data_IF_690996193878
#
_entry.id   IF_690996193878
#
_cell.length_a   1.000
_cell.length_b   1.000
_cell.length_c   1.000
_cell.angle_alpha   90.00
_cell.angle_beta   90.00
_cell.angle_gamma   90.00
#
_symmetry.space_group_name_H-M   'P 1'
#
loop_
_entity.id
_entity.type
_entity.pdbx_description
1 polymer ?
#
# COMPACT_ATOMS: atom_id res chain seq x y z
N UNK A 1 -16.77 25.25 -36.22
CA UNK A 1 -16.24 25.40 -34.72
C UNK A 1 -16.80 24.03 -34.07
N UNK A 2 -15.03 23.23 -33.50
CA UNK A 2 -14.65 22.05 -33.12
C UNK A 2 -14.74 22.28 -31.36
N UNK A 3 -15.96 21.61 -30.93
CA UNK A 3 -16.59 22.09 -29.56
C UNK A 3 -15.32 20.44 -28.53
N UNK A 4 -14.61 21.50 -27.82
CA UNK A 4 -13.77 20.30 -27.02
C UNK A 4 -14.40 19.52 -26.36
N UNK A 5 -14.20 18.19 -26.24
CA UNK A 5 -15.14 17.37 -25.70
C UNK A 5 -14.78 17.71 -23.93
N UNK A 6 -15.84 17.74 -23.42
CA UNK A 6 -16.09 18.02 -21.88
C UNK A 6 -14.82 16.71 -21.12
N UNK A 7 -14.21 18.03 -20.20
CA UNK A 7 -13.19 17.45 -19.52
C UNK A 7 -13.86 15.99 -18.50
N UNK A 8 -12.88 15.14 -18.48
CA UNK A 8 -13.34 13.65 -18.13
C UNK A 8 -13.67 14.43 -16.24
N UNK A 9 -14.96 13.55 -15.63
CA UNK A 9 -15.02 13.39 -14.44
C UNK A 9 -13.81 13.30 -13.75
N UNK A 10 -13.52 13.70 -12.33
CA UNK A 10 -12.44 12.68 -11.45
C UNK A 10 -12.81 11.69 -11.85
N UNK A 11 -14.20 10.78 -11.14
CA UNK A 11 -14.46 9.48 -11.18
C UNK A 11 -14.13 8.67 -12.53
N UNK A 12 -14.51 9.34 -13.67
CA UNK A 12 -13.80 8.96 -14.60
C UNK A 12 -12.70 8.60 -15.43
N UNK A 13 -11.95 9.70 -14.44
CA UNK A 13 -10.10 9.74 -14.68
C UNK A 13 -10.11 8.49 -13.89
N UNK A 14 -10.48 8.55 -12.71
CA UNK A 14 -9.84 7.44 -11.48
C UNK A 14 -10.47 6.23 -12.09
N UNK A 15 -11.83 5.48 -12.59
CA UNK A 15 -12.12 4.40 -13.08
C UNK A 15 -11.09 3.47 -14.31
N UNK A 16 -10.61 5.13 -15.38
CA UNK A 16 -9.62 4.56 -16.18
C UNK A 16 -7.85 4.25 -15.75
N UNK A 17 -7.84 5.27 -14.92
CA UNK A 17 -6.52 4.74 -14.03
C UNK A 17 -6.40 3.52 -13.63
N UNK A 18 -7.26 2.87 -13.08
CA UNK A 18 -7.50 1.75 -12.58
C UNK A 18 -7.89 0.58 -13.20
N UNK A 19 -8.22 0.99 -14.18
CA UNK A 19 -8.64 -0.06 -15.39
C UNK A 19 -7.52 -0.86 -15.55
N UNK A 20 -7.67 -2.16 -15.86
CA UNK A 20 -6.67 -3.33 -15.90
C UNK A 20 -5.61 -3.33 -14.83
N UNK A 21 -5.54 -2.77 -13.55
CA UNK A 21 -4.93 -3.18 -12.39
C UNK A 21 -5.19 -4.92 -12.36
N UNK A 22 -4.48 -5.52 -11.52
CA UNK A 22 -4.76 -6.88 -11.21
C UNK A 22 -4.44 -7.14 -10.09
N UNK A 23 -3.72 -6.32 -9.89
CA UNK A 23 -2.88 -6.58 -8.11
C UNK A 23 -2.98 -5.68 -7.63
N UNK A 24 -3.15 -5.46 -6.08
CA UNK A 24 -3.68 -4.23 -5.18
C UNK A 24 -2.14 -4.20 -3.64
N UNK A 25 -1.45 -3.51 -3.47
CA UNK A 25 -0.52 -3.12 -2.53
C UNK A 25 -1.35 -2.28 -1.44
N UNK A 26 -1.20 -2.43 -0.29
CA UNK A 26 -1.69 -1.65 0.79
C UNK A 26 0.12 -1.27 1.54
N UNK A 27 0.37 -0.10 1.66
CA UNK A 27 1.04 0.59 2.64
C UNK A 27 0.48 0.96 3.86
N UNK A 28 0.60 -0.34 4.64
CA UNK A 28 -0.04 0.13 6.10
C UNK A 28 0.87 0.79 7.01
N UNK A 29 0.23 1.89 7.69
CA UNK A 29 1.09 3.15 8.27
C UNK A 29 0.33 3.24 9.78
N UNK A 30 1.11 2.38 10.81
CA UNK A 30 0.68 2.50 11.76
C UNK A 30 0.55 3.84 12.61
N UNK A 31 -0.29 3.78 14.23
CA UNK A 31 -0.47 5.23 14.64
C UNK A 31 1.29 6.34 15.14
N UNK A 32 2.18 4.98 15.21
CA UNK A 32 3.53 6.20 15.18
C UNK A 32 4.19 6.16 13.95
N UNK A 33 3.57 6.03 13.42
CA UNK A 33 4.21 6.76 11.59
C UNK A 33 4.97 5.29 10.78
N UNK A 34 5.03 4.57 11.42
CA UNK A 34 5.76 3.45 10.70
C UNK A 34 5.08 2.62 9.81
N UNK A 35 5.71 2.12 8.91
CA UNK A 35 5.36 1.31 7.78
C UNK A 35 5.86 -0.05 8.15
N UNK A 36 4.35 -0.84 7.42
CA UNK A 36 4.28 -2.33 8.27
C UNK A 36 4.82 -2.75 6.62
N UNK A 37 6.04 -3.93 6.98
CA UNK A 37 6.25 -4.87 5.37
C UNK A 37 6.37 -6.44 6.10
N UNK A 38 5.76 -6.96 4.80
CA UNK A 38 5.84 -8.42 5.46
C UNK A 38 7.02 -8.85 4.37
N UNK A 39 7.38 -9.89 4.81
CA UNK A 39 8.53 -11.37 4.31
C UNK A 39 7.55 -11.82 3.20
N UNK A 40 8.09 -12.31 2.32
CA UNK A 40 7.45 -13.01 1.54
C UNK A 40 8.86 -13.58 1.15
N UNK A 41 8.40 -15.07 1.54
CA UNK A 41 9.24 -16.29 0.74
C UNK A 41 8.46 -17.40 0.27
N UNK A 42 9.10 -17.59 -1.05
CA UNK A 42 9.13 -18.53 -1.83
C UNK A 42 9.91 -19.17 -1.69
N UNK A 43 9.95 -20.61 -2.51
CA UNK A 43 11.02 -21.67 -2.58
C UNK A 43 12.63 -21.14 -3.61
N UNK A 44 12.54 -19.99 -3.97
CA UNK A 44 13.31 -19.26 -4.58
C UNK A 44 14.07 -17.77 -4.35
N UNK A 45 13.50 -17.11 -3.54
CA UNK A 45 13.39 -15.93 -2.87
C UNK A 45 12.68 -15.48 -1.77
N UNK A 46 13.79 -14.59 -1.24
CA UNK A 46 12.94 -14.48 0.62
C UNK A 46 13.24 -12.46 0.72
N UNK A 47 12.22 -11.57 0.28
CA UNK A 47 12.26 -10.64 0.39
C UNK A 47 11.70 -9.88 1.31
N UNK A 48 11.24 -8.24 1.56
CA UNK A 48 10.20 -7.63 2.36
C UNK A 48 9.48 -6.79 1.38
N UNK A 49 8.43 -6.64 1.34
CA UNK A 49 7.00 -6.28 0.60
C UNK A 49 5.90 -5.47 1.39
N UNK A 50 4.80 -4.95 0.95
CA UNK A 50 3.65 -4.08 1.39
C UNK A 50 2.50 -5.29 0.86
N UNK A 51 1.61 -5.59 1.90
CA UNK A 51 0.81 -6.29 2.01
C UNK A 51 0.39 -6.43 0.61
N UNK A 52 0.57 -7.46 -0.26
CA UNK A 52 -0.54 -7.37 -1.65
C UNK A 52 -1.46 -8.65 -1.80
N UNK A 53 -2.09 -7.94 -2.67
CA UNK A 53 -3.51 -9.41 -3.36
C UNK A 53 -3.80 -9.49 -4.90
N UNK A 54 -3.65 -10.08 -5.48
CA UNK A 54 -4.36 -10.49 -6.96
C UNK A 54 -6.32 -10.22 -6.94
N UNK A 55 -6.01 -9.37 -7.50
CA UNK A 55 -7.96 -9.07 -7.97
C UNK A 55 -8.45 -10.31 -8.38
N UNK A 56 -9.52 -10.58 -7.60
CA UNK A 56 -9.89 -12.48 -8.15
C UNK A 56 -10.84 -11.93 -9.36
N UNK A 57 -11.35 -11.02 -9.52
CA UNK A 57 -12.00 -10.55 -10.85
C UNK A 57 -11.11 -9.12 -10.88
N UNK A 58 -11.93 -8.49 -11.82
CA UNK A 58 -11.29 -6.89 -12.33
C UNK A 58 -12.46 -6.21 -12.66
N UNK A 59 -14.11 -6.39 -11.72
CA UNK A 59 -14.77 -5.94 -11.99
C UNK A 59 -14.96 -5.20 -10.27
N UNK A 60 -14.13 -6.15 -9.23
CA UNK A 60 -14.08 -5.78 -8.29
C UNK A 60 -13.48 -4.56 -8.05
N UNK A 61 -13.83 -3.24 -7.14
CA UNK A 61 -13.09 -2.19 -7.17
C UNK A 61 -11.99 -2.22 -6.43
N UNK A 62 -10.21 -1.98 -7.20
CA UNK A 62 -9.56 -2.23 -6.23
C UNK A 62 -9.07 -1.72 -4.77
N UNK A 63 -10.11 -0.12 -4.16
CA UNK A 63 -10.16 -0.13 -2.44
C UNK A 63 -11.28 -1.06 -2.45
N UNK A 64 -11.62 -1.80 -2.54
CA UNK A 64 -12.39 -3.34 -1.92
C UNK A 64 -11.27 -4.12 -1.32
N UNK A 65 -10.80 -4.46 -2.23
CA UNK A 65 -9.39 -5.47 -2.05
C UNK A 65 -8.50 -5.08 -0.94
N UNK A 66 -8.25 -3.93 -1.04
CA UNK A 66 -7.14 -3.15 -0.16
C UNK A 66 -7.63 -3.64 0.91
N UNK A 67 -9.03 -3.01 1.51
CA UNK A 67 -9.78 -3.31 2.81
C UNK A 67 -9.44 -4.39 2.69
N UNK A 68 -10.04 -5.21 2.35
CA UNK A 68 -9.95 -6.71 2.56
C UNK A 68 -8.64 -7.49 3.41
N UNK A 69 -7.16 -6.45 2.03
CA UNK A 69 -6.09 -7.06 2.42
C UNK A 69 -5.64 -6.50 4.26
N UNK A 70 -6.17 -5.40 4.00
CA UNK A 70 -5.48 -5.12 5.76
C UNK A 70 -6.47 -5.77 6.27
N UNK A 71 -7.88 -6.22 6.52
CA UNK A 71 -8.37 -7.32 7.40
C UNK A 71 -7.70 -8.75 7.47
N UNK A 72 -7.38 -8.95 5.99
CA UNK A 72 -6.85 -10.68 6.29
C UNK A 72 -5.03 -10.94 6.41
N UNK A 73 -4.54 -9.91 6.24
CA UNK A 73 -2.87 -9.63 6.09
C UNK A 73 -2.96 -9.45 7.45
N UNK A 74 -3.01 -7.64 8.35
CA UNK A 74 -2.98 -7.65 9.72
C UNK A 74 -4.32 -7.63 10.73
N UNK A 75 -5.38 -7.64 10.32
CA UNK A 75 -6.52 -8.56 11.32
C UNK A 75 -6.85 -6.56 12.22
N UNK A 76 -6.58 -5.67 11.05
CA UNK A 76 -6.66 -4.22 11.19
C UNK A 76 -7.83 -3.59 9.85
N UNK A 77 -8.54 -2.62 10.77
CA UNK A 77 -9.24 -2.04 9.66
C UNK A 77 -8.52 -0.30 9.74
N UNK A 78 -9.08 -0.11 8.44
CA UNK A 78 -8.52 1.61 8.15
C UNK A 78 -9.73 2.68 7.88
N UNK A 79 -9.72 3.50 8.51
CA UNK A 79 -10.49 4.55 8.29
C UNK A 79 -10.26 5.47 6.63
N UNK A 80 -8.75 5.74 6.82
CA UNK A 80 -8.32 6.25 5.85
C UNK A 80 -7.99 5.35 4.44
N UNK A 81 -8.44 5.34 3.24
CA UNK A 81 -7.26 4.73 2.35
C UNK A 81 -7.37 5.48 1.22
N UNK A 82 -5.91 5.74 0.84
CA UNK A 82 -5.63 7.18 -0.20
C UNK A 82 -5.02 6.08 -1.27
N UNK A 83 -5.33 6.43 -2.78
CA UNK A 83 -4.87 5.62 -3.77
C UNK A 83 -3.04 6.49 -3.71
N UNK A 84 -1.85 6.16 -4.22
CA UNK A 84 -0.54 6.97 -3.71
C UNK A 84 -0.17 6.82 -5.22
N UNK A 85 -0.30 5.57 -5.63
CA UNK A 85 0.31 5.26 -6.96
C UNK A 85 -0.15 4.19 -7.83
N UNK A 86 -0.24 4.27 -9.17
CA UNK A 86 -0.59 3.06 -9.93
C UNK A 86 1.16 2.69 -10.96
N UNK A 87 1.24 1.30 -10.24
CA UNK A 87 2.68 0.59 -10.86
C UNK A 87 1.83 0.25 -12.24
N UNK A 88 2.66 0.60 -13.53
CA UNK A 88 2.95 0.05 -14.87
C UNK A 88 2.90 -1.77 -14.40
N UNK A 89 2.65 -2.12 -15.44
CA UNK A 89 3.27 -3.59 -15.27
C UNK A 89 4.43 -3.87 -16.06
N UNK A 90 5.19 -4.78 -15.83
CA UNK A 90 6.17 -4.90 -16.15
C UNK A 90 6.52 -6.27 -16.11
N UNK A 91 7.28 -6.28 -17.07
CA UNK A 91 7.74 -8.49 -17.10
C UNK A 91 7.77 -9.34 -15.78
N UNK A 92 8.09 -8.51 -14.16
CA UNK A 92 8.01 -9.70 -13.26
C UNK A 92 6.90 -9.65 -12.13
N UNK A 93 5.84 -8.05 -13.05
CA UNK A 93 4.34 -7.84 -12.11
C UNK A 93 3.71 -7.59 -12.99
N UNK A 94 2.04 -7.84 -12.73
CA UNK A 94 1.24 -6.99 -13.05
C UNK A 94 0.89 -5.72 -12.94
N UNK A 95 0.16 -4.94 -13.64
CA UNK A 95 -0.27 -3.35 -13.26
C UNK A 95 -1.08 -3.40 -11.90
N UNK A 96 -0.24 -2.23 -11.26
CA UNK A 96 -0.99 -2.86 -9.71
C UNK A 96 -1.25 -1.22 -9.45
N UNK A 97 -1.67 -1.27 -8.38
CA UNK A 97 -2.61 0.22 -7.64
C UNK A 97 -2.10 -0.21 -5.78
N UNK A 98 -1.30 0.99 -5.91
CA UNK A 98 -0.57 0.84 -4.42
C UNK A 98 -1.61 1.97 -3.42
N UNK A 99 -2.20 1.53 -2.29
CA UNK A 99 -2.84 2.61 -1.87
C UNK A 99 -2.01 3.01 -0.60
N UNK A 100 -2.08 3.99 0.46
CA UNK A 100 -2.00 3.99 1.83
C UNK A 100 -2.41 3.95 3.10
N UNK A 101 -3.03 2.91 3.86
CA UNK A 101 -3.80 3.08 4.54
C UNK A 101 -3.30 3.88 6.15
N UNK A 102 -3.65 4.18 7.05
CA UNK A 102 -3.62 4.92 8.47
C UNK A 102 -4.40 3.77 9.13
N UNK A 103 -3.60 3.33 10.21
CA UNK A 103 -3.91 2.39 11.15
C UNK A 103 -4.08 3.06 12.57
N UNK A 104 -4.90 2.53 13.31
CA UNK A 104 -4.99 3.47 14.64
C UNK A 104 -4.29 2.70 15.82
N UNK A 105 -3.16 1.40 15.45
CA UNK A 105 -2.94 0.86 16.38
C UNK A 105 -1.33 0.96 16.23
N UNK A 106 0.02 1.21 16.96
CA UNK A 106 0.99 0.87 17.12
C UNK A 106 1.23 0.02 16.36
N UNK A 107 2.82 0.30 16.14
CA UNK A 107 3.13 -1.07 15.02
C UNK A 107 3.89 -2.43 16.04
N UNK A 108 4.08 -2.26 16.60
CA UNK A 108 4.11 -2.94 18.14
C UNK A 108 3.29 -3.83 18.34
N UNK A 109 2.02 -3.08 18.43
CA UNK A 109 1.07 -4.00 18.85
C UNK A 109 0.33 -4.85 17.61
N UNK A 110 -0.06 -4.15 16.33
CA UNK A 110 0.11 -4.95 15.06
C UNK A 110 0.53 -6.14 14.94
N UNK A 111 1.40 -5.92 15.12
CA UNK A 111 2.71 -6.68 14.92
C UNK A 111 2.23 -8.29 16.06
N UNK A 112 2.60 -7.90 17.12
CA UNK A 112 2.55 -9.34 18.28
C UNK A 112 0.68 -9.84 18.47
N UNK A 113 -0.17 -9.01 17.58
CA UNK A 113 -1.86 -9.11 17.58
C UNK A 113 -1.40 -10.43 16.08
N UNK A 114 -0.46 -10.05 15.52
CA UNK A 114 -0.37 -11.37 14.29
C UNK A 114 0.38 -12.30 14.38
N UNK A 115 1.40 -12.29 15.56
CA UNK A 115 2.30 -13.19 15.94
C UNK A 115 1.56 -14.21 16.78
N UNK A 116 0.40 -13.64 18.18
CA UNK A 116 -0.07 -14.42 18.72
C UNK A 116 -1.57 -15.21 17.59
N UNK A 117 -2.00 -14.79 16.62
CA UNK A 117 -2.91 -15.52 16.01
C UNK A 117 -2.51 -16.76 15.45
N UNK A 118 -0.83 -16.68 15.50
CA UNK A 118 -0.64 -18.12 14.92
C UNK A 118 -1.41 -18.90 13.50
N UNK A 119 -1.78 -18.31 12.30
CA UNK A 119 -2.97 -18.68 11.59
C UNK A 119 -2.33 -18.09 10.59
N UNK A 120 -1.32 -18.65 9.59
CA UNK A 120 -1.25 -18.62 8.25
C UNK A 120 0.17 -19.40 7.83
N UNK A 121 0.24 -20.44 7.02
CA UNK A 121 1.62 -21.21 6.32
C UNK A 121 1.97 -19.82 5.98
N UNK A 122 2.20 -18.54 5.90
CA UNK A 122 3.20 -17.32 5.95
C UNK A 122 3.34 -16.94 7.02
N UNK A 123 3.76 -17.27 8.16
CA UNK A 123 3.90 -16.96 8.76
C UNK A 123 4.61 -14.96 8.53
N UNK A 124 3.63 -14.41 8.89
CA UNK A 124 4.26 -12.85 8.34
C UNK A 124 5.03 -12.21 9.40
N UNK A 125 6.47 -12.58 8.84
CA UNK A 125 7.58 -11.65 9.46
C UNK A 125 7.08 -10.33 9.44
N UNK A 126 6.89 -9.73 10.45
CA UNK A 126 6.65 -8.38 9.89
C UNK A 126 8.25 -7.22 10.21
N UNK A 127 8.20 -6.15 9.73
CA UNK A 127 9.09 -5.54 9.30
C UNK A 127 8.27 -4.30 9.67
N UNK A 128 8.68 -3.33 10.79
CA UNK A 128 8.88 -1.50 11.06
C UNK A 128 9.68 -1.21 11.02
N UNK A 129 9.29 0.33 9.98
CA UNK A 129 10.31 1.14 9.43
C UNK A 129 10.07 2.18 9.08
N UNK A 130 10.67 3.46 9.18
CA UNK A 130 10.09 4.73 8.71
C UNK A 130 10.21 4.75 7.16
N UNK A 131 9.52 5.63 6.87
CA UNK A 131 10.00 6.00 5.35
C UNK A 131 10.72 6.68 5.20
N UNK A 132 11.32 7.32 6.08
CA UNK A 132 12.76 7.72 5.99
C UNK A 132 13.98 6.58 5.70
N UNK A 133 13.91 5.92 6.75
CA UNK A 133 14.78 4.76 6.40
C UNK A 133 14.47 3.70 5.49
N UNK A 134 13.19 3.55 4.56
CA UNK A 134 13.14 3.04 3.79
C UNK A 134 13.85 3.13 2.57
N UNK A 135 13.49 4.98 2.08
CA UNK A 135 14.05 5.56 1.51
C UNK A 135 15.34 5.59 1.27
N UNK A 136 16.03 5.59 2.26
CA UNK A 136 17.25 5.63 2.50
C UNK A 136 18.03 4.23 2.10
N UNK A 137 17.59 2.99 2.77
CA UNK A 137 17.68 1.90 2.20
C UNK A 137 17.81 1.77 0.36
N UNK A 138 17.61 2.86 -0.26
CA UNK A 138 16.95 2.30 -1.68
C UNK A 138 18.80 3.01 -2.52
N UNK A 139 19.25 2.46 -1.90
CA UNK A 139 21.15 2.12 -2.60
C UNK A 139 21.38 0.84 -3.00
N UNK A 140 21.07 0.04 -4.41
CA UNK A 140 21.99 -1.16 -5.14
C UNK A 140 20.71 -2.08 -5.31
N UNK A 141 21.30 -2.90 -6.18
CA UNK A 141 21.59 -3.09 -7.60
C UNK A 141 19.61 -3.19 -8.32
N UNK A 142 19.62 -3.21 -9.31
CA UNK A 142 18.50 -2.97 -10.17
C UNK A 142 17.57 -4.43 -9.82
N UNK A 143 17.54 -5.55 -9.97
CA UNK A 143 16.97 -6.50 -9.56
C UNK A 143 16.55 -6.39 -8.00
N UNK A 144 16.97 -5.81 -7.02
CA UNK A 144 16.31 -5.58 -6.04
C UNK A 144 15.84 -4.18 -6.26
N UNK A 145 16.05 -2.96 -6.81
CA UNK A 145 14.99 -2.28 -7.58
C UNK A 145 13.68 -2.55 -7.66
N UNK A 146 13.22 -3.71 -8.85
CA UNK A 146 11.92 -4.17 -9.77
C UNK A 146 11.69 -4.63 -8.03
N UNK A 147 12.72 -5.18 -7.31
CA UNK A 147 11.25 -5.71 -5.98
C UNK A 147 10.90 -4.62 -4.56
N UNK A 148 12.19 -3.65 -4.73
CA UNK A 148 11.49 -2.31 -3.97
C UNK A 148 11.09 -0.91 -4.62
N UNK A 149 10.61 -1.39 -5.61
CA UNK A 149 9.69 -0.19 -6.58
C UNK A 149 8.46 -0.25 -6.00
N UNK A 150 8.13 -1.14 -5.39
CA UNK A 150 6.83 -1.39 -4.49
C UNK A 150 6.84 -0.67 -3.82
N UNK A 151 8.16 -0.71 -2.80
CA UNK A 151 8.65 0.03 -1.32
C UNK A 151 8.60 1.52 -1.30
N UNK A 152 9.80 2.25 -1.97
CA UNK A 152 10.12 3.24 -2.20
C UNK A 152 9.52 4.54 -2.49
N UNK A 153 8.90 4.27 -3.81
CA UNK A 153 8.44 5.08 -4.77
C UNK A 153 7.16 5.75 -3.58
N UNK A 154 6.47 4.61 -3.30
CA UNK A 154 4.89 4.70 -2.35
C UNK A 154 5.46 5.20 -0.81
N UNK A 155 6.81 5.18 -0.32
CA UNK A 155 6.92 5.54 0.78
C UNK A 155 7.62 7.30 0.50
N UNK A 156 8.40 7.04 -0.50
CA UNK A 156 8.70 9.23 -0.98
C UNK A 156 7.64 9.32 -1.19
N UNK A 157 6.08 9.26 -1.78
CA UNK A 157 5.00 9.63 -1.90
C UNK A 157 4.46 10.24 -0.79
N UNK A 158 4.46 8.94 0.64
CA UNK A 158 3.78 9.21 1.82
C UNK A 158 4.65 10.10 2.39
N UNK A 159 6.31 10.73 2.38
CA UNK A 159 6.77 11.82 3.17
C UNK A 159 6.30 13.15 2.75
N UNK A 160 5.22 12.95 1.27
CA UNK A 160 4.74 14.34 0.91
C UNK A 160 3.51 14.37 1.02
N UNK A 161 3.15 13.23 2.69
CA UNK A 161 1.53 13.39 2.60
C UNK A 161 1.33 13.30 4.38
N UNK A 162 1.74 14.39 5.04
CA UNK A 162 1.76 14.95 6.22
C UNK A 162 0.60 14.21 7.08
N UNK A 163 -0.68 14.36 6.30
CA UNK A 163 -2.13 14.05 6.76
C UNK A 163 -2.58 12.61 7.00
N UNK A 164 -1.39 11.78 6.55
CA UNK A 164 -1.49 10.36 7.00
C UNK A 164 -0.49 9.97 8.00
N UNK A 165 0.44 10.59 8.69
CA UNK A 165 0.78 10.61 9.85
C UNK A 165 0.65 11.00 11.10
N UNK A 166 -0.27 12.14 10.95
CA UNK A 166 -0.85 12.68 12.25
C UNK A 166 -2.83 12.29 12.17
N UNK A 167 -3.31 11.75 12.53
CA UNK A 167 -4.71 11.80 13.06
C UNK A 167 -5.25 12.89 13.39
N UNK A 168 -4.42 13.54 14.18
CA UNK A 168 -5.17 14.71 14.93
C UNK A 168 -4.95 16.04 13.54
N UNK A 169 -4.74 15.96 12.66
CA UNK A 169 -4.67 17.08 11.17
C UNK A 169 -5.95 17.18 10.95
N UNK A 170 -6.94 16.75 11.04
CA UNK A 170 -8.15 15.88 10.29
C UNK A 170 -9.70 16.82 10.79
N UNK A 171 -9.13 17.27 12.06
CA UNK A 171 -10.47 17.58 13.56
C UNK A 171 -10.27 19.17 13.01
N UNK A 172 -9.30 19.73 12.75
CA UNK A 172 -9.75 21.37 12.50
C UNK A 172 -9.45 21.86 10.84
N UNK A 173 -10.70 22.06 10.52
CA UNK A 173 -10.82 23.01 9.24
C UNK A 173 -12.34 24.04 9.87
N UNK A 174 -12.16 24.81 10.72
CA UNK A 174 -13.43 25.62 10.07
C UNK A 174 -13.58 26.54 9.74
N UNK A 175 -14.27 26.77 8.40
CA UNK A 175 -13.80 27.51 7.35
C UNK A 175 -15.05 26.75 5.94
#
# INVERSE_FOLDING_TARGET
MMSSPPAASPQALLRRLLSGVARVFVVPVSADGQLLLHRHESDRHCYWTYPTMQRGTMRTDPATVARRLLREELGAESGVLRLVHVLPAARTHARSAVYAASLDLPAAEILAAREATGTSRRALQGLAVTAETLVALDVRPLAINDLMTTGGIPARTLLALPDLADPASTVNQPG
#
